data_IF_941859458693
#
_entry.id   IF_941859458693
#
_cell.length_a   1.000
_cell.length_b   1.000
_cell.length_c   1.000
_cell.angle_alpha   90.00
_cell.angle_beta   90.00
_cell.angle_gamma   90.00
#
_symmetry.space_group_name_H-M   'P 1'
#
loop_
_entity.id
_entity.type
_entity.pdbx_description
1 polymer ?
#
# COMPACT_ATOMS: atom_id res chain seq x y z
N UNK A 1 -44.06 6.04 18.58
CA UNK A 1 -43.16 5.18 17.76
C UNK A 1 -41.71 6.66 18.49
N UNK A 2 -41.25 6.35 18.90
CA UNK A 2 -39.91 7.28 19.69
C UNK A 2 -38.47 7.00 18.91
N UNK A 3 -38.47 7.90 17.46
CA UNK A 3 -37.23 7.57 16.41
C UNK A 3 -35.77 8.07 17.64
N UNK A 4 -34.88 6.70 18.06
CA UNK A 4 -33.71 6.81 18.59
C UNK A 4 -33.00 7.35 17.54
N UNK A 5 -32.55 8.72 17.91
CA UNK A 5 -31.23 9.57 17.42
C UNK A 5 -30.12 8.76 17.76
N UNK A 6 -29.47 8.39 17.18
CA UNK A 6 -28.04 7.75 17.39
C UNK A 6 -26.63 8.94 17.16
N UNK A 7 -26.44 8.73 18.53
CA UNK A 7 -25.08 9.70 18.36
C UNK A 7 -24.00 9.48 17.37
N UNK A 8 -23.87 11.26 17.08
CA UNK A 8 -22.83 10.93 16.00
C UNK A 8 -21.82 10.23 16.64
N UNK A 9 -21.10 9.41 15.60
CA UNK A 9 -19.47 8.42 16.01
C UNK A 9 -19.06 9.53 16.11
N UNK A 10 -18.07 9.93 17.61
CA UNK A 10 -16.92 10.84 17.86
C UNK A 10 -15.90 10.65 16.35
N UNK A 11 -15.65 11.99 15.93
CA UNK A 11 -14.31 12.16 15.07
C UNK A 11 -13.57 12.07 16.38
N UNK A 12 -12.25 11.61 16.30
CA UNK A 12 -11.11 11.59 17.40
C UNK A 12 -10.96 12.96 17.50
N UNK A 13 -10.53 13.45 18.47
CA UNK A 13 -10.22 14.53 18.87
C UNK A 13 -8.24 14.31 18.81
N UNK A 14 -8.00 13.34 18.99
CA UNK A 14 -6.85 12.75 19.17
C UNK A 14 -6.46 11.71 18.50
N UNK A 15 -5.22 11.38 17.64
CA UNK A 15 -4.70 10.44 16.87
C UNK A 15 -4.85 9.18 17.94
N UNK A 16 -5.69 7.77 17.45
CA UNK A 16 -5.72 6.92 18.00
C UNK A 16 -4.23 6.31 18.43
N UNK A 17 -3.37 6.73 17.78
CA UNK A 17 -1.92 6.42 18.33
C UNK A 17 -0.98 7.36 18.10
N UNK A 18 -0.18 7.45 18.86
CA UNK A 18 1.20 8.16 18.31
C UNK A 18 2.13 7.36 17.62
N UNK A 19 2.62 7.71 16.59
CA UNK A 19 3.51 6.89 16.12
C UNK A 19 4.67 7.68 15.11
N UNK A 20 6.32 7.45 16.25
CA UNK A 20 7.21 8.11 15.33
C UNK A 20 7.35 7.59 13.94
N UNK A 21 6.95 8.53 12.95
CA UNK A 21 7.19 8.19 10.93
C UNK A 21 8.54 8.25 11.04
N UNK A 22 9.39 8.39 12.13
CA UNK A 22 11.00 9.25 11.77
C UNK A 22 11.28 9.96 10.30
N UNK A 23 12.13 9.40 9.28
CA UNK A 23 12.15 10.03 7.94
C UNK A 23 11.32 10.08 7.56
N UNK A 24 9.74 10.15 7.44
CA UNK A 24 8.98 9.53 6.45
C UNK A 24 8.79 10.92 5.55
N UNK A 25 8.95 12.23 5.80
CA UNK A 25 8.85 13.18 5.34
C UNK A 25 10.13 13.95 4.63
N UNK A 26 11.17 13.12 4.97
CA UNK A 26 12.43 13.58 4.39
C UNK A 26 12.63 12.16 2.97
N UNK A 27 12.09 11.13 3.09
CA UNK A 27 11.87 9.99 2.26
C UNK A 27 10.90 10.47 0.95
N UNK A 28 9.91 10.78 1.09
CA UNK A 28 8.51 11.15 0.47
C UNK A 28 9.47 12.65 -0.47
N UNK A 29 10.19 13.58 0.37
CA UNK A 29 10.90 14.55 -0.33
C UNK A 29 11.77 14.22 -1.61
N UNK A 30 12.30 12.84 -1.35
CA UNK A 30 13.68 12.56 -1.87
C UNK A 30 12.89 11.70 -2.81
N UNK A 31 11.70 11.01 -2.70
CA UNK A 31 10.93 10.40 -3.66
C UNK A 31 10.38 11.39 -4.78
N UNK A 32 10.05 12.45 -4.69
CA UNK A 32 9.16 13.14 -5.41
C UNK A 32 10.27 13.99 -6.16
N UNK A 33 11.17 14.54 -5.74
CA UNK A 33 12.53 15.11 -6.44
C UNK A 33 13.23 14.16 -6.92
N UNK A 34 12.77 13.00 -7.18
CA UNK A 34 14.01 12.06 -7.86
C UNK A 34 13.51 12.03 -9.63
N UNK A 35 14.55 12.50 -9.84
CA UNK A 35 14.57 12.82 -11.38
C UNK A 35 15.74 11.97 -11.85
N UNK A 36 15.08 10.93 -13.38
CA UNK A 36 15.92 9.79 -13.95
C UNK A 36 16.77 10.24 -14.52
N UNK A 37 18.42 10.14 -14.18
CA UNK A 37 19.27 10.71 -14.61
C UNK A 37 19.61 10.27 -16.30
N UNK A 38 18.82 9.84 -16.89
CA UNK A 38 18.45 9.55 -18.49
C UNK A 38 17.06 10.12 -19.24
N UNK A 39 17.25 11.04 -19.59
CA UNK A 39 15.79 11.63 -20.09
C UNK A 39 15.33 11.00 -21.28
N UNK A 40 15.87 9.94 -21.79
CA UNK A 40 14.94 9.15 -22.69
C UNK A 40 14.32 8.17 -21.94
N UNK A 41 14.61 7.71 -20.31
CA UNK A 41 13.95 7.13 -19.50
C UNK A 41 12.65 7.57 -18.86
N UNK A 42 11.60 7.28 -19.62
CA UNK A 42 10.25 8.17 -19.25
C UNK A 42 9.59 7.58 -17.69
N UNK A 43 9.67 6.23 -17.68
CA UNK A 43 9.09 5.54 -16.78
C UNK A 43 10.18 4.57 -15.81
N UNK A 44 9.89 4.66 -14.74
CA UNK A 44 10.25 3.67 -13.72
C UNK A 44 9.78 2.14 -13.59
N UNK A 45 10.25 0.95 -13.56
CA UNK A 45 9.60 0.00 -13.66
C UNK A 45 10.35 -0.51 -12.24
N UNK A 46 9.15 -0.96 -11.23
CA UNK A 46 9.77 -2.07 -9.67
C UNK A 46 9.37 -3.18 -9.95
N UNK A 47 10.22 -4.26 -9.91
CA UNK A 47 9.47 -5.98 -9.79
C UNK A 47 9.63 -6.14 -8.33
N UNK A 48 8.84 -6.67 -7.84
CA UNK A 48 8.83 -7.46 -6.49
C UNK A 48 8.62 -8.65 -6.34
N UNK A 49 9.75 -9.21 -6.31
CA UNK A 49 9.81 -10.90 -6.46
C UNK A 49 9.94 -11.50 -4.73
N UNK A 50 9.32 -12.92 -4.64
CA UNK A 50 9.47 -13.64 -3.19
C UNK A 50 8.71 -14.49 -3.62
N UNK A 51 8.11 -15.87 -2.44
CA UNK A 51 7.20 -16.62 -2.33
C UNK A 51 6.32 -16.65 -2.70
N UNK A 52 5.25 -17.38 -2.63
CA UNK A 52 3.96 -17.12 -2.77
C UNK A 52 3.44 -17.08 -0.98
N UNK A 53 2.31 -15.98 -0.62
CA UNK A 53 2.18 -15.94 0.78
C UNK A 53 3.32 -14.64 1.41
N UNK A 54 4.59 -14.54 0.52
CA UNK A 54 5.34 -13.64 1.22
C UNK A 54 4.72 -11.73 1.31
N UNK A 55 3.40 -11.64 0.97
CA UNK A 55 3.28 -10.50 1.07
C UNK A 55 3.48 -9.53 0.49
N UNK A 56 4.01 -9.93 -1.02
CA UNK A 56 4.00 -8.68 -2.36
C UNK A 56 3.03 -7.83 -2.42
N UNK A 57 1.63 -8.08 -2.59
CA UNK A 57 0.97 -7.40 -3.01
C UNK A 57 0.59 -6.59 -1.49
N UNK A 58 0.43 -7.27 -0.51
CA UNK A 58 0.31 -5.87 0.74
C UNK A 58 1.40 -4.88 0.58
N UNK A 59 2.74 -5.49 0.12
CA UNK A 59 3.42 -4.27 0.31
C UNK A 59 3.73 -3.03 -1.05
N UNK A 60 2.89 -3.74 -2.12
CA UNK A 60 2.67 -2.49 -3.11
C UNK A 60 1.32 -2.06 -2.47
N UNK A 61 0.30 -2.48 -2.16
CA UNK A 61 -0.88 -1.76 -1.67
C UNK A 61 0.08 -0.85 -0.62
N UNK A 62 0.49 -1.08 0.48
CA UNK A 62 1.39 0.11 1.53
C UNK A 62 1.76 0.98 0.78
N UNK A 63 2.29 0.71 -0.09
CA UNK A 63 3.80 2.09 -0.71
C UNK A 63 2.51 2.71 -1.76
N UNK A 64 1.61 2.37 -2.41
CA UNK A 64 0.71 3.06 -3.40
C UNK A 64 -0.50 3.48 -1.90
N UNK A 65 -0.95 3.18 -0.95
CA UNK A 65 -1.41 3.94 0.01
C UNK A 65 -0.81 5.26 0.55
N UNK A 66 0.19 5.16 0.91
CA UNK A 66 1.43 5.93 1.33
C UNK A 66 1.68 7.49 0.52
N UNK A 67 1.57 6.94 -1.23
CA UNK A 67 2.07 7.87 -2.06
C UNK A 67 0.55 8.63 -2.84
N UNK A 68 -0.70 8.02 -2.45
CA UNK A 68 -2.04 8.90 -2.46
C UNK A 68 -3.08 8.89 -1.36
N UNK A 69 -2.47 8.94 -0.23
CA UNK A 69 -2.86 9.22 0.97
C UNK A 69 -4.12 8.61 1.55
N UNK A 70 -4.61 7.63 0.50
CA UNK A 70 -5.74 7.24 0.85
C UNK A 70 -5.60 5.91 0.67
N UNK A 71 -6.40 4.59 1.51
CA UNK A 71 -6.29 3.22 1.49
C UNK A 71 -6.44 2.77 -0.26
N UNK A 72 -5.44 2.51 -0.87
CA UNK A 72 -5.65 1.74 -2.14
C UNK A 72 -5.22 0.35 -1.70
N UNK A 73 -6.27 -0.39 -2.65
CA UNK A 73 -6.14 -2.04 -2.96
C UNK A 73 -5.98 -2.48 -4.63
N UNK A 74 -4.91 -2.05 -4.96
CA UNK A 74 -4.73 -2.15 -6.78
C UNK A 74 -3.57 -3.49 -6.90
N UNK A 75 -3.38 -3.51 -5.97
CA UNK A 75 -2.80 -5.10 -5.89
C UNK A 75 -3.66 -5.96 -5.61
N UNK A 76 -4.11 -7.28 -5.86
CA UNK A 76 -4.91 -8.40 -5.53
C UNK A 76 -3.83 -8.84 -4.28
N UNK A 77 -4.53 -8.91 -2.95
CA UNK A 77 -3.82 -9.64 -2.24
C UNK A 77 -5.17 -10.62 -1.78
N UNK A 78 -5.33 -11.68 -2.36
CA UNK A 78 -6.19 -12.80 -1.92
C UNK A 78 -6.09 -13.78 -0.64
N UNK A 79 -6.22 -13.41 0.83
CA UNK A 79 -5.52 -14.47 1.73
C UNK A 79 -6.87 -15.79 1.41
N UNK A 80 -7.51 -16.20 0.82
CA UNK A 80 -8.85 -16.54 0.74
C UNK A 80 -8.27 -17.92 0.94
N UNK A 81 -8.65 -18.92 2.64
CA UNK A 81 -8.18 -20.26 3.05
C UNK A 81 -8.88 -21.14 2.58
N UNK A 82 -9.56 -21.31 0.81
CA UNK A 82 -10.62 -21.91 0.37
C UNK A 82 -9.88 -22.86 -0.94
N UNK A 83 -8.99 -23.76 -0.37
CA UNK A 83 -8.07 -24.75 -0.94
C UNK A 83 -7.44 -24.56 -2.18
N UNK A 84 -7.51 -23.62 -2.65
CA UNK A 84 -6.40 -23.12 -3.54
C UNK A 84 -6.07 -21.74 -3.39
N UNK A 85 -4.70 -21.76 -2.38
CA UNK A 85 -4.19 -20.67 -2.52
C UNK A 85 -3.51 -19.88 -3.92
N UNK A 86 -4.02 -19.14 -4.73
CA UNK A 86 -3.52 -18.94 -5.76
C UNK A 86 -2.87 -17.56 -5.25
N UNK A 87 -1.71 -17.30 -5.52
CA UNK A 87 -1.14 -16.10 -5.81
C UNK A 87 -1.17 -15.58 -7.18
N UNK A 88 -2.09 -14.18 -7.20
CA UNK A 88 -2.23 -13.59 -8.52
C UNK A 88 -0.77 -12.99 -9.06
N UNK A 89 0.42 -13.15 -8.05
CA UNK A 89 1.69 -12.80 -8.32
C UNK A 89 2.00 -14.11 -10.06
N UNK A 90 2.22 -13.41 -10.71
CA UNK A 90 2.56 -14.22 -12.48
C UNK A 90 3.95 -14.83 -11.91
N UNK A 91 4.33 -15.75 -11.83
CA UNK A 91 5.70 -16.50 -11.97
C UNK A 91 5.98 -15.81 -12.80
N UNK A 92 7.40 -14.54 -12.70
CA UNK A 92 8.33 -14.66 -13.68
C UNK A 92 9.71 -15.99 -14.12
N UNK A 93 9.03 -16.95 -14.77
CA UNK A 93 10.79 -17.73 -14.50
C UNK A 93 11.75 -17.17 -15.35
N UNK A 94 12.50 -17.07 -14.46
CA UNK A 94 13.65 -16.78 -15.16
C UNK A 94 14.48 -17.97 -15.10
N UNK A 95 15.32 -18.03 -16.50
CA UNK A 95 15.24 -19.81 -16.93
C UNK A 95 16.22 -20.69 -16.23
#
# INVERSE_FOLDING_TARGET
>A
MGARKSKPAGVLDEAWRIFDWGQKEVLKDRLEKFTLSNPDVTKIKILVAGQIGAGKSSFINSVLSVFQGEIVNEALADTSSSGACRSFTKIVSII
#
